data_IF_647851045013
#
_entry.id   IF_647851045013
#
_cell.length_a   1.000
_cell.length_b   1.000
_cell.length_c   1.000
_cell.angle_alpha   90.00
_cell.angle_beta   90.00
_cell.angle_gamma   90.00
#
_symmetry.space_group_name_H-M   'P 1'
#
loop_
_entity.id
_entity.type
_entity.pdbx_description
1 polymer ?
#
# COMPACT_ATOMS: atom_id res chain seq x y z
N UNK A 1 53.83 -41.70 -40.85
CA UNK A 1 53.21 -41.49 -39.40
C UNK A 1 52.21 -40.25 -39.81
N UNK A 2 51.13 -40.45 -39.73
CA UNK A 2 49.85 -39.96 -39.84
C UNK A 2 49.30 -39.79 -38.76
N UNK A 3 48.97 -38.33 -37.94
CA UNK A 3 48.80 -37.73 -37.06
C UNK A 3 46.85 -36.92 -37.17
N UNK A 4 45.98 -37.61 -36.57
CA UNK A 4 44.94 -37.53 -37.08
C UNK A 4 44.81 -36.43 -36.33
N UNK A 5 43.92 -35.57 -36.25
CA UNK A 5 43.11 -34.02 -36.10
C UNK A 5 41.93 -34.54 -35.62
N UNK A 6 41.77 -34.89 -34.29
CA UNK A 6 40.25 -34.72 -33.78
C UNK A 6 39.40 -33.54 -33.36
N UNK A 7 38.54 -33.14 -34.27
CA UNK A 7 37.73 -31.76 -33.85
C UNK A 7 36.62 -32.18 -33.32
N UNK A 8 36.74 -31.78 -32.17
CA UNK A 8 35.60 -31.78 -31.10
C UNK A 8 34.89 -30.29 -31.40
N UNK A 9 33.36 -30.85 -32.10
CA UNK A 9 32.25 -30.00 -32.21
C UNK A 9 31.66 -29.30 -30.92
N UNK A 10 31.96 -28.19 -30.25
CA UNK A 10 31.00 -28.24 -28.80
C UNK A 10 29.64 -27.40 -29.24
N UNK A 11 28.54 -28.28 -29.16
CA UNK A 11 27.63 -27.46 -29.49
C UNK A 11 27.14 -26.68 -28.06
N UNK A 12 26.91 -25.05 -28.19
CA UNK A 12 26.66 -24.30 -27.30
C UNK A 12 24.80 -24.45 -27.25
N UNK A 13 24.20 -25.11 -26.31
CA UNK A 13 22.75 -24.92 -26.00
C UNK A 13 22.79 -23.70 -25.77
N UNK A 14 21.83 -22.61 -26.40
CA UNK A 14 21.70 -21.60 -25.87
C UNK A 14 20.30 -21.27 -25.39
N UNK A 15 20.11 -21.93 -23.92
CA UNK A 15 18.65 -21.27 -23.62
C UNK A 15 18.05 -20.21 -23.86
N UNK A 16 17.52 -19.96 -24.65
CA UNK A 16 16.50 -18.70 -24.84
C UNK A 16 15.74 -19.47 -23.43
N UNK A 17 15.97 -18.16 -22.76
CA UNK A 17 14.66 -17.70 -21.21
C UNK A 17 13.73 -16.92 -21.52
N UNK A 18 12.83 -17.23 -22.10
CA UNK A 18 11.31 -16.35 -22.58
C UNK A 18 11.07 -16.18 -21.10
N UNK A 19 11.37 -14.78 -20.88
CA UNK A 19 10.68 -14.29 -19.77
C UNK A 19 9.60 -13.49 -20.16
N UNK A 20 8.70 -14.13 -19.66
CA UNK A 20 7.24 -13.87 -20.04
C UNK A 20 6.99 -12.68 -18.95
N UNK A 21 6.83 -11.08 -19.50
CA UNK A 21 6.04 -10.17 -18.89
C UNK A 21 5.22 -10.64 -18.70
N UNK A 22 4.34 -10.86 -17.39
CA UNK A 22 3.01 -10.67 -16.88
C UNK A 22 3.03 -8.87 -17.63
N UNK A 23 1.88 -8.47 -18.10
CA UNK A 23 1.79 -7.16 -17.32
C UNK A 23 0.83 -7.34 -16.58
N UNK A 24 0.97 -7.22 -15.71
CA UNK A 24 -0.22 -6.93 -14.41
C UNK A 24 0.16 -5.42 -13.30
N UNK A 25 -0.90 -4.65 -13.87
CA UNK A 25 -0.39 -3.35 -13.59
C UNK A 25 -0.68 -3.11 -12.36
N UNK A 26 -0.89 -4.05 -11.19
CA UNK A 26 -0.60 -3.68 -10.13
C UNK A 26 0.60 -4.15 -9.19
N UNK A 27 1.10 -3.06 -8.86
CA UNK A 27 2.10 -3.21 -7.92
C UNK A 27 2.07 -3.65 -6.89
N UNK A 28 2.61 -4.59 -6.22
CA UNK A 28 2.65 -5.50 -4.96
C UNK A 28 3.89 -4.50 -4.32
N UNK A 29 3.46 -4.08 -3.14
CA UNK A 29 4.43 -3.08 -2.58
C UNK A 29 5.40 -4.02 -1.87
N UNK A 30 6.50 -3.86 -2.13
CA UNK A 30 7.25 -4.14 -1.20
C UNK A 30 7.17 -4.39 0.51
N UNK A 31 7.51 -5.46 1.52
CA UNK A 31 6.90 -5.25 2.64
C UNK A 31 8.38 -5.64 3.24
N UNK A 32 8.91 -5.01 4.14
CA UNK A 32 10.43 -5.30 4.97
C UNK A 32 9.56 -4.97 6.36
N UNK A 33 10.46 -5.45 7.08
CA UNK A 33 11.16 -4.74 8.54
C UNK A 33 10.72 -3.03 8.94
N UNK A 34 10.02 -2.59 10.30
CA UNK A 34 10.21 -1.03 9.86
C UNK A 34 11.48 -0.40 9.80
N UNK A 35 11.85 0.28 9.80
CA UNK A 35 13.06 1.38 9.48
C UNK A 35 12.89 2.45 10.47
N UNK A 36 13.96 3.08 10.18
CA UNK A 36 14.27 4.48 11.21
C UNK A 36 13.63 5.91 10.34
N UNK A 37 12.66 6.54 10.88
CA UNK A 37 11.65 7.31 9.49
C UNK A 37 13.00 8.62 9.48
N UNK A 38 12.53 8.75 8.50
CA UNK A 38 13.53 10.24 7.79
C UNK A 38 13.31 11.52 8.27
N UNK A 39 14.65 11.90 8.62
CA UNK A 39 14.69 13.19 8.88
C UNK A 39 14.92 13.99 7.97
N UNK A 40 14.54 15.51 7.54
CA UNK A 40 15.00 15.91 6.82
C UNK A 40 15.65 16.64 6.81
N UNK A 41 17.11 17.30 6.02
CA UNK A 41 18.15 17.44 5.83
C UNK A 41 18.10 18.72 5.02
N UNK A 42 18.51 20.04 5.63
CA UNK A 42 19.03 21.20 4.80
C UNK A 42 17.67 21.93 5.30
N UNK A 43 17.98 23.08 4.32
CA UNK A 43 16.27 24.01 4.25
C UNK A 43 14.84 23.03 3.23
N UNK A 44 14.03 22.72 3.91
CA UNK A 44 12.79 22.57 3.69
C UNK A 44 11.34 23.48 3.90
N UNK A 45 10.88 23.20 3.05
CA UNK A 45 9.60 23.69 3.26
C UNK A 45 8.16 22.87 3.81
N UNK A 46 7.56 23.44 5.58
CA UNK A 46 6.34 22.43 5.80
C UNK A 46 5.16 22.43 5.02
N UNK A 47 4.46 21.50 4.89
CA UNK A 47 3.77 21.44 3.81
C UNK A 47 2.23 20.23 5.26
N UNK A 48 0.85 20.98 5.07
CA UNK A 48 0.06 20.23 6.32
C UNK A 48 -1.00 20.14 5.12
N UNK A 49 -1.31 18.63 5.35
CA UNK A 49 -2.26 17.60 4.63
C UNK A 49 -3.85 18.44 4.98
N UNK A 50 -4.31 18.79 4.04
CA UNK A 50 -5.93 19.10 3.84
C UNK A 50 -6.46 17.83 3.66
N UNK A 51 -7.08 17.13 4.50
CA UNK A 51 -8.07 16.27 5.30
C UNK A 51 -9.38 15.95 4.42
N UNK A 52 -9.62 17.25 4.10
CA UNK A 52 -11.89 17.48 3.32
C UNK A 52 -11.01 16.98 1.56
N UNK A 53 -10.00 17.64 0.99
CA UNK A 53 -9.71 17.28 0.24
C UNK A 53 -8.86 15.48 -0.25
N UNK A 54 -7.81 15.56 0.62
CA UNK A 54 -7.33 14.29 0.54
C UNK A 54 -8.08 13.05 0.59
N UNK A 55 -7.68 12.00 -0.29
CA UNK A 55 -8.49 10.29 0.34
C UNK A 55 -7.65 9.43 -0.55
N UNK A 56 -7.96 8.11 0.48
CA UNK A 56 -7.25 6.91 0.44
C UNK A 56 -8.71 6.29 -0.53
N UNK A 57 -8.28 5.60 -1.62
CA UNK A 57 -9.12 4.83 -1.84
C UNK A 57 -8.62 3.08 -1.73
N UNK A 58 -9.81 2.17 -1.55
CA UNK A 58 -9.11 0.67 -1.31
C UNK A 58 -10.07 -0.03 -2.30
N UNK A 59 -9.83 -1.41 -2.56
CA UNK A 59 -10.44 -2.57 -3.21
C UNK A 59 -9.94 -3.91 -2.28
N UNK A 60 -11.10 -4.43 -1.50
CA UNK A 60 -10.70 -6.01 -1.17
C UNK A 60 -11.85 -6.97 -1.77
N UNK A 61 -11.10 -8.07 -2.20
CA UNK A 61 -11.40 -8.82 -3.22
C UNK A 61 -12.19 -10.68 -2.37
N UNK A 62 -12.90 -11.05 -3.00
CA UNK A 62 -13.42 -12.63 -2.75
C UNK A 62 -13.74 -13.33 -3.90
N UNK A 63 -14.22 -14.24 -3.94
CA UNK A 63 -14.36 -15.28 -5.43
C UNK A 63 -15.45 -15.35 -5.73
N UNK A 64 -16.35 -14.36 -5.11
CA UNK A 64 -18.00 -13.75 -5.50
C UNK A 64 -18.06 -12.38 -5.81
N UNK A 65 -16.98 -11.40 -5.82
CA UNK A 65 -17.04 -10.21 -6.19
C UNK A 65 -15.73 -9.14 -5.32
N UNK A 66 -15.85 -8.03 -5.39
CA UNK A 66 -14.87 -7.19 -4.95
C UNK A 66 -16.21 -6.10 -4.59
N UNK A 67 -15.45 -5.26 -3.18
CA UNK A 67 -15.92 -4.50 -2.74
C UNK A 67 -14.42 -2.96 -2.83
N UNK A 68 -15.60 -1.95 -3.13
CA UNK A 68 -14.93 -0.71 -2.75
C UNK A 68 -15.04 0.23 -1.77
N UNK A 69 -14.18 1.30 -1.70
CA UNK A 69 -14.32 2.17 -0.67
C UNK A 69 -13.31 3.17 -0.42
N UNK A 70 -13.81 4.21 0.34
CA UNK A 70 -12.71 5.60 1.01
C UNK A 70 -12.11 5.00 2.49
N UNK A 71 -11.23 5.82 2.39
CA UNK A 71 -10.64 5.88 4.45
C UNK A 71 -10.23 7.41 4.05
N UNK A 72 -10.20 7.94 4.78
CA UNK A 72 -9.74 9.67 5.01
C UNK A 72 -8.61 9.56 6.11
N UNK A 73 -7.81 11.08 5.74
CA UNK A 73 -6.81 11.08 6.42
C UNK A 73 -7.21 12.01 7.60
N UNK A 74 -7.14 11.77 9.29
CA UNK A 74 -7.28 12.88 10.33
C UNK A 74 -6.21 13.86 10.32
N UNK A 75 -5.04 13.43 9.86
CA UNK A 75 -3.85 14.36 9.90
C UNK A 75 -2.70 14.02 8.94
N UNK A 76 -1.65 14.63 8.65
CA UNK A 76 -0.35 15.26 7.99
C UNK A 76 0.46 15.99 7.89
N UNK A 77 1.46 16.00 7.85
CA UNK A 77 2.52 16.87 7.50
C UNK A 77 3.50 16.10 6.93
N UNK A 78 4.36 16.66 5.99
CA UNK A 78 5.58 16.48 5.32
C UNK A 78 6.17 17.91 5.03
N UNK A 79 7.76 17.36 4.98
CA UNK A 79 8.82 18.03 5.27
C UNK A 79 9.23 18.24 3.57
N UNK A 80 9.30 19.09 2.47
CA UNK A 80 9.46 18.74 1.06
C UNK A 80 11.07 19.97 0.60
N UNK A 81 11.91 19.77 0.07
CA UNK A 81 12.69 20.66 -0.46
C UNK A 81 12.33 21.14 -1.98
N UNK A 82 12.32 21.86 -2.66
CA UNK A 82 12.11 21.98 -4.37
C UNK A 82 10.99 20.81 -4.63
N UNK A 83 10.87 19.69 -5.13
CA UNK A 83 10.32 18.56 -5.22
C UNK A 83 10.28 17.09 -4.70
N UNK A 84 10.82 17.15 -3.74
CA UNK A 84 11.67 16.20 -2.93
C UNK A 84 10.76 16.14 -1.48
N UNK A 85 10.03 14.81 -1.17
CA UNK A 85 9.50 14.90 0.43
C UNK A 85 10.90 14.13 0.52
N UNK A 86 11.22 14.78 2.05
CA UNK A 86 12.20 14.70 2.59
C UNK A 86 12.15 13.59 4.09
N UNK A 87 10.69 14.19 4.66
CA UNK A 87 10.40 13.42 5.72
C UNK A 87 8.69 13.72 5.50
N UNK A 88 7.64 13.07 6.53
CA UNK A 88 6.56 12.92 6.63
C UNK A 88 5.59 11.89 7.54
N UNK A 89 4.88 12.41 8.38
CA UNK A 89 3.80 11.37 9.26
C UNK A 89 2.41 12.13 8.92
N UNK A 90 1.80 10.97 8.28
CA UNK A 90 0.57 10.98 7.97
C UNK A 90 -0.50 9.58 9.25
N UNK A 91 -1.50 10.65 9.64
CA UNK A 91 -2.58 9.72 10.65
C UNK A 91 -3.94 9.31 9.68
N UNK A 92 -4.45 8.07 9.47
CA UNK A 92 -5.39 7.87 8.97
C UNK A 92 -6.28 7.28 9.83
N UNK A 93 -7.37 7.70 9.75
CA UNK A 93 -8.61 7.57 10.67
C UNK A 93 -9.93 6.49 10.52
N UNK A 94 -9.37 5.31 10.77
CA UNK A 94 -9.94 4.06 10.70
C UNK A 94 -10.86 4.29 10.74
N UNK A 95 -12.23 4.78 11.97
CA UNK A 95 -13.43 4.92 11.76
C UNK A 95 -13.79 5.65 10.75
N UNK A 96 -13.66 6.29 9.52
CA UNK A 96 -13.98 6.89 8.37
C UNK A 96 -14.04 5.61 7.43
N UNK A 97 -13.89 4.76 7.61
CA UNK A 97 -13.52 3.69 6.55
C UNK A 97 -15.25 3.45 5.47
N UNK A 98 -15.08 3.91 4.71
CA UNK A 98 -16.90 3.99 3.86
C UNK A 98 -16.62 3.26 3.10
N UNK A 99 -17.85 2.60 2.30
CA UNK A 99 -18.08 1.52 1.76
C UNK A 99 -18.75 2.26 0.04
N UNK A 100 -18.13 1.92 -0.99
CA UNK A 100 -18.44 2.79 -1.95
C UNK A 100 -19.73 2.52 -2.81
N UNK A 101 -19.39 0.67 -3.12
CA UNK A 101 -20.20 -0.51 -4.35
C UNK A 101 -21.59 -0.25 -3.61
N UNK A 102 -21.79 -0.79 -2.37
CA UNK A 102 -23.05 -0.85 -1.35
C UNK A 102 -24.10 0.02 -1.42
N UNK A 103 -24.93 0.14 -0.66
CA UNK A 103 -26.39 1.24 -0.54
C UNK A 103 -27.07 -0.12 1.06
N UNK A 104 -27.45 0.84 1.71
CA UNK A 104 -28.32 0.53 2.28
C UNK A 104 -27.75 0.01 3.67
N UNK A 105 -28.66 -1.21 4.08
CA UNK A 105 -28.25 -2.31 5.05
C UNK A 105 -27.15 -3.22 4.71
N UNK A 106 -26.79 -3.16 3.16
CA UNK A 106 -25.71 -4.09 3.02
C UNK A 106 -24.30 -3.07 3.20
N UNK A 107 -24.38 -2.04 2.99
CA UNK A 107 -23.20 -1.24 3.08
C UNK A 107 -22.86 -1.05 4.77
N UNK A 108 -23.87 -0.42 5.55
CA UNK A 108 -23.96 -0.96 6.67
C UNK A 108 -23.32 -2.13 7.39
N UNK A 109 -24.23 -3.00 7.13
CA UNK A 109 -22.88 -4.50 7.85
C UNK A 109 -21.72 -4.38 7.14
N UNK A 110 -21.70 -4.08 5.94
CA UNK A 110 -19.85 -4.39 5.51
C UNK A 110 -19.15 -3.54 6.44
N UNK A 111 -19.74 -2.06 5.97
CA UNK A 111 -18.58 -1.06 7.23
C UNK A 111 -18.97 -1.72 8.44
N UNK A 112 -19.72 -1.74 9.39
CA UNK A 112 -19.80 -2.64 10.37
C UNK A 112 -18.27 -3.26 10.85
N UNK A 113 -18.33 -4.60 9.92
CA UNK A 113 -17.64 -5.92 10.15
C UNK A 113 -16.50 -5.20 9.93
N UNK A 114 -16.21 -4.28 9.09
CA UNK A 114 -14.64 -4.11 8.25
C UNK A 114 -13.97 -2.96 9.74
N UNK A 115 -15.18 -2.63 10.55
CA UNK A 115 -14.78 -1.75 11.90
C UNK A 115 -14.51 -2.01 12.77
N UNK A 116 -15.39 -3.15 12.94
CA UNK A 116 -15.31 -4.71 14.18
C UNK A 116 -16.03 -3.87 15.19
N UNK A 117 -17.15 -3.26 14.64
CA UNK A 117 -18.35 -2.72 15.20
C UNK A 117 -19.63 -3.90 15.44
N UNK A 118 -19.37 -5.20 15.56
CA UNK A 118 -19.82 -5.95 15.13
C UNK A 118 -19.83 -6.64 16.73
N UNK A 119 -20.68 -7.32 17.32
CA UNK A 119 -20.69 -7.84 18.86
C UNK A 119 -19.76 -9.14 18.66
N UNK A 120 -18.79 -9.78 19.16
CA UNK A 120 -18.16 -10.90 19.03
C UNK A 120 -17.01 -10.81 17.56
N UNK A 121 -17.12 -10.08 17.24
CA UNK A 121 -16.45 -9.79 15.45
C UNK A 121 -15.40 -8.63 15.66
N UNK A 122 -14.93 -7.93 16.91
CA UNK A 122 -14.33 -6.77 16.34
C UNK A 122 -12.59 -6.89 16.27
N UNK A 123 -11.95 -8.44 16.62
CA UNK A 123 -11.08 -8.57 16.13
C UNK A 123 -10.92 -9.18 14.40
N UNK A 124 -12.08 -9.64 13.72
CA UNK A 124 -12.14 -10.14 12.60
C UNK A 124 -11.17 -8.68 11.49
N UNK A 125 -11.11 -8.08 11.63
CA UNK A 125 -10.84 -6.76 10.56
C UNK A 125 -9.78 -5.67 11.80
N UNK A 126 -10.51 -4.51 11.30
CA UNK A 126 -9.25 -3.24 11.73
C UNK A 126 -9.90 -3.05 13.43
N UNK A 127 -10.78 -3.35 13.89
CA UNK A 127 -11.25 -2.77 15.35
C UNK A 127 -10.97 -1.51 15.63
N UNK A 128 -11.49 -1.01 15.50
CA UNK A 128 -11.72 0.64 15.31
C UNK A 128 -11.80 1.03 16.47
N UNK A 129 -12.45 0.57 17.39
CA UNK A 129 -12.14 0.90 18.85
C UNK A 129 -11.04 0.98 19.27
N UNK A 130 -10.46 0.11 18.81
CA UNK A 130 -9.14 -0.16 19.71
C UNK A 130 -8.01 0.56 18.89
N UNK A 131 -7.72 0.35 17.78
CA UNK A 131 -7.00 1.07 16.60
C UNK A 131 -8.16 1.99 15.98
N UNK A 132 -8.32 3.13 16.29
CA UNK A 132 -8.90 3.86 15.63
C UNK A 132 -8.31 4.84 14.50
N UNK A 133 -6.65 4.76 14.54
CA UNK A 133 -5.75 5.24 13.83
C UNK A 133 -4.85 4.31 13.33
N UNK A 134 -4.91 4.44 11.63
CA UNK A 134 -3.56 3.60 11.42
C UNK A 134 -2.30 4.93 11.23
N UNK A 135 -0.81 4.81 10.95
CA UNK A 135 -0.39 5.59 11.18
C UNK A 135 0.48 5.46 9.68
N UNK A 136 1.34 6.11 8.94
CA UNK A 136 2.30 6.01 7.95
C UNK A 136 3.38 7.18 7.95
N UNK A 137 4.79 6.78 8.18
CA UNK A 137 5.81 7.57 8.71
C UNK A 137 6.77 7.71 7.49
N UNK A 138 7.67 8.62 6.40
CA UNK A 138 7.99 8.50 5.30
C UNK A 138 9.76 7.86 5.99
N UNK A 139 10.48 6.82 5.60
CA UNK A 139 11.28 6.46 5.77
C UNK A 139 12.30 7.11 4.56
N UNK A 140 11.99 7.43 3.15
CA UNK A 140 12.85 7.78 2.18
C UNK A 140 12.02 7.91 0.85
N UNK A 141 12.57 8.34 -0.32
CA UNK A 141 11.97 8.46 -1.39
C UNK A 141 13.32 8.29 -1.83
N UNK A 142 13.04 6.97 -3.21
CA UNK A 142 13.62 6.39 -4.53
C UNK A 142 13.33 6.46 -5.35
N UNK A 143 14.18 6.18 -6.42
CA UNK A 143 13.77 6.26 -7.77
C UNK A 143 14.05 4.82 -8.30
N UNK A 144 13.35 4.09 -8.98
CA UNK A 144 13.41 3.03 -9.59
C UNK A 144 12.98 3.19 -11.09
N UNK A 145 13.57 2.67 -12.04
CA UNK A 145 13.34 2.83 -13.59
C UNK A 145 12.59 3.90 -13.66
N UNK A 146 12.96 4.92 -13.21
CA UNK A 146 12.35 6.59 -13.81
C UNK A 146 10.94 6.93 -12.97
N UNK A 147 10.57 5.90 -12.14
CA UNK A 147 9.44 6.06 -11.16
C UNK A 147 9.98 6.66 -10.00
N UNK A 148 9.26 6.86 -9.11
CA UNK A 148 9.61 7.82 -8.03
C UNK A 148 8.85 6.74 -6.58
N UNK A 149 9.40 5.90 -6.30
CA UNK A 149 8.99 5.28 -4.72
C UNK A 149 9.06 5.82 -3.34
N UNK A 150 8.21 5.69 -3.03
CA UNK A 150 7.69 6.20 -1.53
C UNK A 150 7.75 5.45 -0.85
N UNK A 151 8.93 5.21 0.43
CA UNK A 151 9.51 4.03 1.37
C UNK A 151 8.76 4.94 2.89
N UNK A 152 7.66 3.61 3.55
CA UNK A 152 7.62 4.31 5.01
C UNK A 152 6.92 3.22 5.78
N UNK A 153 6.99 3.60 7.18
CA UNK A 153 6.50 2.68 8.09
C UNK A 153 5.07 2.54 8.21
N UNK A 154 4.13 1.72 7.57
CA UNK A 154 2.73 1.58 7.79
C UNK A 154 2.83 0.49 8.94
N UNK A 155 2.22 1.17 10.05
CA UNK A 155 0.91 0.97 11.39
C UNK A 155 -0.03 0.88 10.66
N UNK A 156 -0.98 -0.35 11.04
CA UNK A 156 -1.91 -1.09 10.90
C UNK A 156 -2.66 -1.82 12.94
N UNK A 157 -3.21 -1.42 12.97
CA UNK A 157 -3.40 -1.85 14.74
C UNK A 157 -2.00 -1.71 15.32
N UNK A 158 -1.27 -2.97 15.77
CA UNK A 158 -0.30 -2.65 16.39
C UNK A 158 1.46 -3.44 16.08
N UNK A 159 0.91 -3.58 14.53
CA UNK A 159 1.85 -4.04 13.81
C UNK A 159 2.60 -3.01 13.11
N UNK A 160 3.52 -2.68 13.02
CA UNK A 160 4.54 -1.94 12.01
C UNK A 160 5.22 -2.73 10.73
N UNK A 161 5.28 -2.19 9.57
CA UNK A 161 5.91 -2.65 8.61
C UNK A 161 6.51 -1.69 7.42
N UNK A 162 7.54 -1.83 7.04
CA UNK A 162 8.07 -0.83 6.36
C UNK A 162 7.55 -1.25 4.84
N UNK A 163 6.82 0.02 3.89
CA UNK A 163 6.61 -0.52 2.66
C UNK A 163 7.18 0.35 1.74
N UNK A 164 7.13 0.04 0.21
CA UNK A 164 7.63 0.78 -0.81
C UNK A 164 6.43 0.50 -1.95
N UNK A 165 5.87 1.39 -2.38
CA UNK A 165 5.06 2.13 -3.55
C UNK A 165 5.13 2.56 -4.37
N UNK A 166 4.80 2.99 -5.91
CA UNK A 166 4.92 4.21 -7.03
C UNK A 166 4.04 5.47 -5.97
N UNK A 167 4.55 6.55 -6.62
CA UNK A 167 4.11 7.81 -6.24
C UNK A 167 4.16 8.73 -7.25
N UNK A 168 3.74 10.13 -7.76
CA UNK A 168 4.00 11.09 -8.51
C UNK A 168 3.45 11.93 -7.37
N UNK A 169 4.57 13.19 -7.65
CA UNK A 169 4.33 14.44 -6.73
C UNK A 169 3.98 15.85 -7.82
N UNK A 170 3.56 16.27 -7.78
CA UNK A 170 3.15 17.54 -8.04
C UNK A 170 3.08 19.03 -7.70
N UNK A 171 4.03 19.87 -7.84
CA UNK A 171 4.27 21.15 -6.95
C UNK A 171 3.78 21.87 -7.63
N UNK A 172 2.88 22.88 -7.21
CA UNK A 172 1.97 23.97 -8.07
C UNK A 172 2.26 25.31 -6.54
N UNK A 173 3.06 26.29 -6.60
CA UNK A 173 3.80 26.94 -5.41
C UNK A 173 3.07 26.85 -4.50
N UNK A 174 2.75 27.32 -3.35
CA UNK A 174 2.44 26.52 -2.18
C UNK A 174 1.52 25.29 -1.83
N UNK A 175 1.20 24.94 -2.71
CA UNK A 175 0.57 23.64 -2.79
C UNK A 175 1.31 22.22 -3.68
N UNK A 176 1.47 21.11 -2.77
CA UNK A 176 1.70 19.84 -3.06
C UNK A 176 0.73 19.18 -3.78
N UNK A 177 0.35 18.05 -4.75
CA UNK A 177 -0.33 16.97 -4.70
C UNK A 177 0.32 15.79 -4.75
N UNK A 178 0.56 14.60 -3.87
CA UNK A 178 1.43 13.57 -4.13
C UNK A 178 -0.11 12.13 -4.50
N UNK A 179 -0.11 11.75 -5.31
CA UNK A 179 -0.54 10.76 -5.93
C UNK A 179 -0.15 9.62 -6.16
N UNK A 180 -0.60 8.08 -5.85
CA UNK A 180 -0.02 6.94 -6.03
C UNK A 180 -1.02 6.46 -7.29
N UNK A 181 0.02 5.22 -8.44
CA UNK A 181 -1.26 4.24 -8.84
C UNK A 181 -1.67 3.64 -8.13
N UNK A 182 -2.14 2.49 -8.40
CA UNK A 182 -2.85 1.30 -7.45
C UNK A 182 -1.41 0.67 -7.17
N UNK A 183 -1.32 0.40 -6.11
CA UNK A 183 -0.16 -0.75 -5.39
C UNK A 183 -1.42 -1.75 -4.59
N UNK A 184 -0.71 -2.73 -3.88
CA UNK A 184 -1.58 -3.83 -3.43
C UNK A 184 -0.74 -4.15 -1.80
N UNK A 185 -1.03 -4.35 -0.91
CA UNK A 185 -0.79 -4.79 0.70
C UNK A 185 -1.00 -5.90 0.83
N UNK A 186 -0.39 -6.82 0.96
CA UNK A 186 -0.91 -8.28 2.03
C UNK A 186 -1.50 -7.71 3.47
N UNK A 187 -2.79 -8.01 3.67
CA UNK A 187 -2.94 -7.33 5.26
C UNK A 187 -3.08 -8.50 6.46
N UNK A 188 -2.48 -9.86 6.08
CA UNK A 188 -1.94 -10.97 7.01
C UNK A 188 -0.97 -10.18 7.83
N UNK A 189 0.36 -9.78 6.90
CA UNK A 189 1.19 -8.84 7.67
C UNK A 189 1.03 -7.52 8.29
N UNK A 190 -0.02 -7.40 9.00
CA UNK A 190 -0.76 -6.65 9.52
C UNK A 190 -2.09 -6.93 11.11
N UNK A 191 -1.49 -8.73 10.68
CA UNK A 191 -2.64 -9.43 11.13
C UNK A 191 -3.88 -9.10 11.49
N UNK A 192 -4.75 -9.06 10.23
CA UNK A 192 -6.10 -8.95 9.57
C UNK A 192 -6.42 -10.10 8.88
N UNK A 193 -6.95 -11.44 9.57
CA UNK A 193 -6.34 -12.78 9.15
C UNK A 193 -7.77 -13.02 8.79
N UNK A 194 -9.02 -12.22 8.83
CA UNK A 194 -10.22 -13.02 8.84
C UNK A 194 -10.60 -13.37 7.65
N UNK A 195 -10.79 -14.70 7.48
CA UNK A 195 -11.37 -15.20 5.79
C UNK A 195 -9.84 -15.70 4.85
N UNK A 196 -8.69 -14.87 6.09
CA UNK A 196 -7.15 -15.58 4.64
C UNK A 196 -7.51 -17.08 4.40
N UNK A 197 -6.93 -17.78 3.45
CA UNK A 197 -6.09 -18.87 2.66
C UNK A 197 -4.59 -18.82 3.15
N UNK A 198 -4.13 -17.88 3.42
CA UNK A 198 -3.04 -18.32 4.15
C UNK A 198 -2.91 -18.58 5.71
N UNK A 199 -3.50 -18.03 6.05
CA UNK A 199 -4.11 -18.39 8.07
C UNK A 199 -4.74 -19.63 8.51
N UNK A 200 -5.80 -19.70 7.28
CA UNK A 200 -6.88 -20.70 7.75
C UNK A 200 -6.86 -21.76 6.71
N UNK A 201 -7.13 -23.34 7.02
CA UNK A 201 -7.56 -24.10 6.29
C UNK A 201 -8.87 -24.15 6.20
N UNK A 202 -9.34 -25.03 4.93
CA UNK A 202 -10.75 -25.46 5.05
C UNK A 202 -11.48 -24.40 4.42
N UNK A 203 -11.49 -23.05 3.92
CA UNK A 203 -12.44 -21.64 3.99
C UNK A 203 -13.07 -21.88 2.40
N UNK A 204 -12.86 -23.20 1.77
CA UNK A 204 -13.02 -23.45 0.22
C UNK A 204 -13.61 -22.23 -0.46
N UNK A 205 -14.59 -21.66 -1.06
CA UNK A 205 -14.90 -20.93 -2.50
C UNK A 205 -15.01 -19.55 -0.85
N UNK A 206 -15.39 -19.80 0.45
CA UNK A 206 -15.71 -18.55 1.19
C UNK A 206 -14.70 -17.71 1.63
N UNK A 207 -12.84 -17.98 1.48
CA UNK A 207 -12.01 -16.70 0.91
C UNK A 207 -12.48 -15.34 1.02
N UNK A 208 -11.54 -14.68 2.04
CA UNK A 208 -11.53 -12.83 1.49
C UNK A 208 -10.04 -13.30 0.96
N UNK A 209 -9.26 -12.05 -0.08
CA UNK A 209 -8.34 -12.17 -0.63
C UNK A 209 -7.85 -11.34 0.50
N UNK A 210 -6.18 -11.92 0.69
CA UNK A 210 -5.08 -11.60 1.29
C UNK A 210 -4.55 -10.13 1.22
N UNK A 211 -4.89 -9.48 -0.37
CA UNK A 211 -4.27 -8.43 -1.07
C UNK A 211 -5.67 -7.63 -0.67
N UNK A 212 -5.29 -6.40 -0.41
CA UNK A 212 -5.68 -5.16 -0.62
C UNK A 212 -5.02 -4.06 -1.52
N UNK A 213 -6.21 -3.97 -2.27
CA UNK A 213 -5.60 -2.57 -3.41
C UNK A 213 -5.96 -1.52 -3.24
N UNK A 214 -4.83 -0.49 -3.24
CA UNK A 214 -4.71 0.96 -2.68
C UNK A 214 -4.60 1.97 -3.79
N UNK A 215 -4.84 3.32 -3.66
CA UNK A 215 -4.62 3.88 -3.94
C UNK A 215 -4.67 5.43 -3.34
N UNK A 216 -3.56 6.68 -3.55
CA UNK A 216 -4.09 7.64 -3.15
C UNK A 216 -3.89 9.13 -3.40
N UNK A 217 -4.71 9.70 -3.20
CA UNK A 217 -4.60 11.53 -3.60
C UNK A 217 -4.36 12.35 -2.38
N UNK A 218 -3.39 13.21 -2.31
CA UNK A 218 -3.19 13.48 -1.05
C UNK A 218 -2.79 15.00 -1.48
N UNK A 219 -3.37 16.40 -1.07
CA UNK A 219 -3.45 17.23 -1.14
C UNK A 219 -2.59 17.78 0.17
N UNK A 220 -1.94 18.81 -0.40
CA UNK A 220 -1.39 19.43 1.51
C UNK A 220 -1.17 20.97 0.22
N UNK A 221 -1.09 21.82 1.48
CA UNK A 221 -0.71 23.01 1.69
C UNK A 221 0.85 23.77 2.43
N UNK A 222 1.52 24.85 1.83
CA UNK A 222 2.14 25.13 2.50
C UNK A 222 1.85 25.61 4.35
N UNK A 223 2.47 25.57 5.38
CA UNK A 223 2.06 25.53 6.60
C UNK A 223 2.33 27.27 7.30
#
# INVERSE_FOLDING_TARGET
MKTNFLSTFMFAFMALSVVGCKNDQNHEAEVEEAKEAAVAEGEVVEFMVDTTASVIEWEGSKPTGTHTGTIKLAEGTFAANDSLVESGSFKIDMVTIDVSDLEGDDKQNLEAHLKGTVEGKEGDFFNVMEYPHATFEVTGISEENGQKMMEGNLTIKDQTKNISFPIDINRSGDEINITSDEFVIDRTQWSVNYGSKSVFDNLGDNFISDDIQLKLDIKATKA
#
